data_IF_565554934957
#
_entry.id   IF_565554934957
#
_cell.length_a   1.000
_cell.length_b   1.000
_cell.length_c   1.000
_cell.angle_alpha   90.00
_cell.angle_beta   90.00
_cell.angle_gamma   90.00
#
_symmetry.space_group_name_H-M   'P 1'
#
loop_
_entity.id
_entity.type
_entity.pdbx_description
1 polymer ?
#
# COMPACT_ATOMS: atom_id res chain seq x y z
N UNK A 1 -26.34 27.19 -25.34
CA UNK A 1 -24.67 27.23 -25.41
C UNK A 1 -24.02 25.57 -26.68
N UNK A 2 -23.84 26.17 -27.51
CA UNK A 2 -23.63 24.95 -28.95
C UNK A 2 -22.19 24.58 -28.73
N UNK A 3 -21.42 23.92 -27.43
CA UNK A 3 -20.13 23.65 -27.42
C UNK A 3 -19.18 23.25 -28.62
N UNK A 4 -19.84 22.47 -29.42
CA UNK A 4 -19.58 21.66 -30.69
C UNK A 4 -18.78 23.29 -31.53
N UNK A 5 -19.30 24.43 -31.99
CA UNK A 5 -19.11 25.22 -32.25
C UNK A 5 -17.47 25.88 -31.61
N UNK A 6 -17.05 25.25 -30.80
CA UNK A 6 -15.99 26.09 -30.12
C UNK A 6 -14.77 25.95 -30.80
N UNK A 7 -13.49 26.70 -31.05
CA UNK A 7 -12.05 26.19 -31.58
C UNK A 7 -11.95 25.08 -31.12
N UNK A 8 -11.13 24.22 -31.94
CA UNK A 8 -10.87 23.23 -31.75
C UNK A 8 -9.29 23.30 -30.08
N UNK A 9 -8.55 24.79 -30.17
CA UNK A 9 -7.98 25.53 -28.97
C UNK A 9 -8.84 25.64 -28.16
N UNK A 10 -9.85 26.14 -27.53
CA UNK A 10 -10.85 25.59 -26.49
C UNK A 10 -11.28 24.55 -26.09
N UNK A 11 -11.49 23.95 -26.91
CA UNK A 11 -12.04 22.57 -27.07
C UNK A 11 -10.34 21.48 -26.34
N UNK A 12 -9.29 21.67 -26.79
CA UNK A 12 -8.37 21.29 -26.42
C UNK A 12 -8.15 21.66 -24.43
N UNK A 13 -8.07 22.54 -24.26
CA UNK A 13 -8.25 23.34 -22.91
C UNK A 13 -9.21 22.67 -22.42
N UNK A 14 -10.38 22.39 -22.63
CA UNK A 14 -11.43 21.72 -21.78
C UNK A 14 -10.80 20.29 -21.65
N UNK A 15 -10.63 19.31 -22.78
CA UNK A 15 -10.11 18.09 -22.44
C UNK A 15 -8.95 18.16 -20.93
N UNK A 16 -7.75 19.03 -21.36
CA UNK A 16 -7.03 19.22 -20.18
C UNK A 16 -7.46 19.48 -19.32
N UNK A 17 -8.62 20.57 -18.95
CA UNK A 17 -9.02 20.65 -17.98
C UNK A 17 -9.82 19.42 -17.42
N UNK A 18 -9.74 18.14 -17.55
CA UNK A 18 -10.75 17.34 -17.47
C UNK A 18 -10.31 16.42 -15.97
N UNK A 19 -10.77 15.85 -15.33
CA UNK A 19 -10.39 15.13 -14.02
C UNK A 19 -10.09 13.92 -13.98
N UNK A 20 -10.68 13.08 -15.36
CA UNK A 20 -10.22 11.51 -15.30
C UNK A 20 -10.06 11.27 -16.71
N UNK A 21 -9.34 10.45 -16.95
CA UNK A 21 -9.15 9.48 -18.18
C UNK A 21 -10.62 9.20 -18.85
N UNK A 22 -11.30 8.08 -17.80
CA UNK A 22 -12.89 7.95 -17.94
C UNK A 22 -13.24 9.11 -18.96
N UNK A 23 -13.28 10.57 -18.15
CA UNK A 23 -14.33 11.78 -18.24
C UNK A 23 -13.72 12.23 -20.17
N UNK A 24 -12.13 12.17 -20.02
CA UNK A 24 -11.73 12.26 -21.26
C UNK A 24 -12.34 11.75 -23.01
N UNK A 25 -12.60 10.03 -22.09
CA UNK A 25 -12.75 9.28 -23.59
C UNK A 25 -14.53 9.57 -23.35
N UNK A 26 -14.97 9.97 -22.63
CA UNK A 26 -16.14 9.90 -22.74
C UNK A 26 -16.88 10.93 -23.55
N UNK A 27 -15.87 12.30 -23.33
CA UNK A 27 -16.20 13.43 -23.33
C UNK A 27 -15.75 13.37 -24.89
N UNK A 28 -14.76 12.70 -25.38
CA UNK A 28 -14.10 12.54 -26.95
C UNK A 28 -15.41 11.56 -27.64
N UNK A 29 -16.29 10.99 -27.35
CA UNK A 29 -17.28 9.98 -27.63
C UNK A 29 -18.65 10.69 -28.16
N UNK A 30 -19.11 12.16 -27.52
CA UNK A 30 -20.00 13.13 -28.00
C UNK A 30 -20.17 13.39 -29.25
N UNK A 31 -19.10 13.72 -30.11
CA UNK A 31 -19.45 14.34 -31.14
C UNK A 31 -18.31 14.36 -32.13
N UNK A 32 -18.66 14.64 -33.25
CA UNK A 32 -17.33 14.24 -34.40
C UNK A 32 -16.38 15.15 -34.25
N UNK A 33 -16.65 16.15 -33.68
CA UNK A 33 -15.55 17.31 -33.74
C UNK A 33 -14.56 17.09 -32.32
N UNK A 34 -14.99 16.59 -31.48
CA UNK A 34 -14.41 16.38 -30.45
C UNK A 34 -13.49 15.46 -30.11
N UNK A 35 -14.25 13.97 -31.42
CA UNK A 35 -13.55 13.17 -31.65
C UNK A 35 -12.40 13.27 -32.34
N UNK A 36 -11.94 14.44 -33.25
CA UNK A 36 -11.26 15.00 -34.27
C UNK A 36 -9.84 15.72 -33.49
N UNK A 37 -10.51 16.54 -32.30
CA UNK A 37 -9.57 16.84 -31.74
C UNK A 37 -8.64 15.84 -30.86
N UNK A 38 -9.71 14.95 -29.95
CA UNK A 38 -8.85 13.77 -29.34
C UNK A 38 -7.60 12.83 -30.42
N UNK A 39 -8.19 13.11 -31.30
CA UNK A 39 -7.07 12.11 -32.81
C UNK A 39 -6.22 12.91 -32.55
N UNK A 40 -6.11 13.65 -32.76
CA UNK A 40 -4.70 14.63 -33.05
C UNK A 40 -3.92 14.37 -32.30
N UNK A 41 -2.27 15.25 -33.32
CA UNK A 41 -1.47 14.86 -32.59
C UNK A 41 -1.67 15.11 -30.72
N UNK A 42 -2.83 15.77 -30.29
CA UNK A 42 -2.34 16.39 -28.86
C UNK A 42 -2.94 15.11 -27.84
N UNK A 43 -3.51 14.12 -28.39
CA UNK A 43 -4.17 12.47 -27.69
C UNK A 43 -3.25 12.25 -26.82
N UNK A 44 -1.71 11.59 -27.39
CA UNK A 44 -0.67 11.72 -25.62
C UNK A 44 -1.21 12.70 -24.72
N UNK A 45 -1.01 14.30 -25.36
CA UNK A 45 -0.87 15.38 -24.25
C UNK A 45 -2.37 15.40 -23.23
N UNK A 46 -3.13 15.47 -24.13
CA UNK A 46 -4.23 15.12 -23.16
C UNK A 46 -4.65 14.30 -22.44
N UNK A 47 -3.99 12.76 -22.46
CA UNK A 47 -4.48 11.91 -21.67
C UNK A 47 -3.27 12.23 -20.62
N UNK A 48 -2.00 12.30 -20.99
CA UNK A 48 -1.24 12.78 -19.93
C UNK A 48 -1.50 13.69 -18.61
N UNK A 49 -2.11 14.74 -19.20
CA UNK A 49 -2.63 15.47 -17.90
C UNK A 49 -3.63 15.25 -17.51
N UNK A 50 -4.95 14.08 -17.66
CA UNK A 50 -6.02 13.12 -17.13
C UNK A 50 -5.21 12.29 -16.89
N UNK A 51 -4.21 11.56 -16.71
CA UNK A 51 -3.64 10.91 -16.13
C UNK A 51 -2.91 11.85 -14.61
N UNK A 52 -2.23 13.03 -14.95
CA UNK A 52 -1.67 13.82 -14.23
C UNK A 52 -2.63 14.31 -13.00
N UNK A 53 -3.79 14.47 -13.45
CA UNK A 53 -5.09 14.93 -12.51
C UNK A 53 -5.62 14.02 -11.48
N UNK A 54 -5.60 12.43 -12.11
CA UNK A 54 -6.12 11.75 -11.50
C UNK A 54 -5.47 10.56 -10.93
N UNK A 55 -4.29 10.47 -11.03
CA UNK A 55 -3.33 9.74 -10.37
C UNK A 55 -1.86 10.20 -10.09
N UNK A 56 -1.96 11.58 -10.50
CA UNK A 56 -0.56 12.60 -9.84
C UNK A 56 -0.19 12.17 -8.63
N UNK A 57 1.76 12.29 -8.11
CA UNK A 57 2.08 12.77 -8.94
C UNK A 57 2.74 11.67 -10.29
N UNK A 58 2.43 12.05 -11.60
CA UNK A 58 2.74 10.98 -12.37
C UNK A 58 4.71 10.55 -12.85
N UNK A 59 5.04 11.72 -12.31
CA UNK A 59 6.74 11.95 -12.92
C UNK A 59 7.40 10.57 -11.52
N UNK A 60 6.84 10.28 -10.36
CA UNK A 60 7.38 9.70 -9.15
C UNK A 60 6.94 8.01 -9.93
N UNK A 61 5.44 7.76 -10.45
CA UNK A 61 5.25 6.93 -11.69
C UNK A 61 5.86 6.30 -12.54
N UNK A 62 6.59 7.54 -12.88
CA UNK A 62 7.51 7.29 -14.62
C UNK A 62 8.64 6.73 -14.10
N UNK A 63 9.55 7.28 -12.56
CA UNK A 63 10.93 6.78 -12.06
C UNK A 63 10.39 5.09 -11.40
N UNK A 64 9.57 5.11 -11.23
CA UNK A 64 9.56 3.84 -10.48
C UNK A 64 8.93 2.95 -11.65
N UNK A 65 8.01 3.38 -12.76
CA UNK A 65 7.80 1.65 -13.26
C UNK A 65 9.02 1.94 -15.10
N UNK A 66 9.90 2.51 -14.86
CA UNK A 66 10.85 2.60 -15.91
C UNK A 66 12.46 2.20 -15.23
N UNK A 67 12.09 2.13 -13.59
CA UNK A 67 13.56 1.64 -12.92
C UNK A 67 13.93 0.22 -13.74
N UNK A 68 15.18 0.03 -13.84
CA UNK A 68 15.71 -1.19 -13.99
C UNK A 68 17.27 -0.58 -13.86
N UNK A 69 18.15 -1.93 -14.20
CA UNK A 69 19.19 -2.16 -13.52
C UNK A 69 20.58 -1.52 -14.32
N UNK A 70 20.29 -0.98 -15.07
CA UNK A 70 21.07 0.37 -16.46
C UNK A 70 21.50 1.71 -15.98
N UNK A 71 20.02 1.41 -14.31
CA UNK A 71 20.83 3.15 -14.22
C UNK A 71 20.46 3.20 -12.37
N UNK A 72 21.40 3.80 -11.73
CA UNK A 72 20.81 3.91 -10.42
C UNK A 72 19.86 4.26 -9.97
N UNK A 73 18.99 3.95 -8.78
CA UNK A 73 17.48 4.17 -8.44
C UNK A 73 17.33 6.10 -7.97
N UNK A 74 18.94 6.32 -7.57
CA UNK A 74 18.51 7.82 -7.19
C UNK A 74 18.62 8.56 -8.40
N UNK A 75 19.08 8.36 -9.90
CA UNK A 75 18.71 9.50 -10.74
C UNK A 75 17.54 9.18 -11.57
N UNK A 76 17.24 10.45 -11.89
CA UNK A 76 15.94 11.01 -12.19
C UNK A 76 15.46 10.95 -13.60
N UNK A 77 15.03 9.64 -14.05
CA UNK A 77 14.63 9.33 -15.67
C UNK A 77 13.62 10.11 -16.60
N UNK A 78 13.69 10.38 -17.57
CA UNK A 78 13.11 11.22 -18.02
C UNK A 78 12.80 10.13 -19.97
N UNK A 79 11.63 9.94 -20.17
CA UNK A 79 11.09 8.77 -20.91
C UNK A 79 9.66 9.63 -22.24
N UNK A 80 10.08 9.18 -23.20
CA UNK A 80 9.31 9.87 -24.27
C UNK A 80 7.72 9.47 -23.89
N UNK A 81 6.87 10.76 -23.58
CA UNK A 81 5.84 9.88 -23.34
C UNK A 81 4.93 8.73 -24.69
N UNK A 82 4.19 7.62 -24.17
CA UNK A 82 3.70 6.83 -25.15
C UNK A 82 2.45 6.36 -24.51
N UNK A 83 1.53 5.75 -25.47
CA UNK A 83 0.21 4.65 -24.83
C UNK A 83 0.90 3.84 -24.00
N UNK A 84 1.83 3.15 -23.97
CA UNK A 84 2.48 1.88 -23.23
C UNK A 84 2.77 2.69 -21.62
N UNK A 85 3.51 3.92 -21.81
CA UNK A 85 3.83 4.04 -20.51
C UNK A 85 2.51 4.90 -19.86
N UNK A 86 1.26 5.73 -20.90
CA UNK A 86 0.34 6.34 -19.83
C UNK A 86 -0.69 4.76 -19.17
N UNK A 87 -0.60 3.46 -20.08
CA UNK A 87 -0.97 2.01 -19.67
C UNK A 87 -0.37 1.84 -18.32
N UNK A 88 0.64 2.13 -18.19
CA UNK A 88 1.59 1.58 -16.32
C UNK A 88 1.09 2.80 -15.60
N UNK A 89 0.86 3.83 -16.30
CA UNK A 89 0.84 5.07 -14.92
C UNK A 89 -0.66 4.81 -14.33
N UNK A 90 -1.85 4.06 -15.51
CA UNK A 90 -3.32 4.19 -15.12
C UNK A 90 -2.94 2.73 -14.50
N UNK A 91 -2.55 1.55 -14.55
CA UNK A 91 -2.39 0.63 -13.93
C UNK A 91 -1.59 0.90 -12.29
N UNK A 92 -0.91 1.45 -11.97
CA UNK A 92 -0.42 2.36 -10.63
C UNK A 92 -1.11 3.03 -10.36
N UNK A 93 -1.23 3.55 -10.78
CA UNK A 93 -2.38 5.00 -9.98
C UNK A 93 -3.70 4.02 -9.44
N UNK A 94 -4.88 2.78 -10.06
CA UNK A 94 -5.46 1.93 -9.56
C UNK A 94 -4.76 1.36 -8.08
N UNK A 95 -3.75 1.36 -8.20
CA UNK A 95 -3.58 0.57 -7.16
C UNK A 95 -3.30 1.76 -6.07
N UNK A 96 -2.86 3.03 -6.30
CA UNK A 96 -2.80 4.58 -5.29
C UNK A 96 -4.17 4.40 -4.93
N UNK A 97 -5.32 4.53 -5.39
CA UNK A 97 -7.19 4.79 -5.22
C UNK A 97 -7.08 3.84 -4.23
N UNK A 98 -6.57 2.18 -4.31
CA UNK A 98 -7.11 1.58 -3.30
C UNK A 98 -6.33 1.73 -1.78
N UNK A 99 -4.87 2.67 -1.47
CA UNK A 99 -4.89 2.48 -0.42
C UNK A 99 -5.09 3.71 -0.24
N UNK A 100 -5.52 4.73 -1.20
CA UNK A 100 -6.20 5.78 -0.45
C UNK A 100 -7.62 5.60 0.17
N UNK A 101 -8.51 4.53 0.25
CA UNK A 101 -9.27 3.98 0.97
C UNK A 101 -9.27 3.27 1.75
N UNK A 102 -8.17 2.78 2.19
CA UNK A 102 -7.35 2.14 3.29
C UNK A 102 -6.99 3.12 4.24
N UNK A 103 -6.50 4.13 3.88
CA UNK A 103 -5.46 5.08 4.78
C UNK A 103 -6.18 5.91 5.67
N UNK A 104 -7.70 6.05 5.88
CA UNK A 104 -8.34 6.83 6.73
C UNK A 104 -8.70 5.91 7.60
N UNK A 105 -8.59 4.45 7.39
CA UNK A 105 -9.15 3.24 8.31
C UNK A 105 -7.63 2.95 9.16
N UNK A 106 -6.73 3.10 8.87
CA UNK A 106 -5.52 3.07 9.74
C UNK A 106 -4.32 3.85 10.25
N UNK A 107 -4.84 5.33 9.81
CA UNK A 107 -4.48 6.20 10.24
C UNK A 107 -5.40 6.85 11.52
N UNK A 108 -6.43 6.67 11.27
CA UNK A 108 -7.39 7.07 12.45
C UNK A 108 -7.98 5.46 13.06
N UNK A 109 -7.14 4.63 13.48
CA UNK A 109 -7.76 3.59 13.97
C UNK A 109 -7.47 3.61 15.58
N UNK A 110 -7.07 4.26 15.90
CA UNK A 110 -7.03 4.34 17.73
C UNK A 110 -7.77 5.76 18.40
N UNK A 111 -8.26 6.55 16.92
CA UNK A 111 -8.43 7.63 17.32
C UNK A 111 -9.65 7.63 16.42
N UNK A 112 -10.98 7.52 16.90
CA UNK A 112 -12.56 7.19 15.90
C UNK A 112 -12.85 8.39 15.55
N UNK A 113 -12.90 9.36 16.31
CA UNK A 113 -13.45 10.70 16.75
C UNK A 113 -12.83 11.86 15.33
N UNK A 114 -11.68 11.70 14.88
CA UNK A 114 -10.89 12.22 13.74
C UNK A 114 -10.66 11.35 12.65
N UNK A 115 -11.17 10.39 12.90
CA UNK A 115 -11.78 9.64 10.96
C UNK A 115 -12.41 10.30 10.49
N UNK A 116 -11.84 10.99 9.07
CA UNK A 116 -12.14 11.45 8.12
C UNK A 116 -12.26 11.05 6.65
N UNK A 117 -12.85 11.97 5.40
CA UNK A 117 -11.95 11.15 4.66
C UNK A 117 -10.84 12.15 4.13
N UNK A 118 -9.64 11.76 3.19
CA UNK A 118 -8.44 12.88 3.05
C UNK A 118 -8.89 13.85 1.60
N UNK A 119 -8.22 14.63 2.09
CA UNK A 119 -8.44 16.09 1.30
C UNK A 119 -7.88 15.35 -0.30
N UNK A 120 -7.90 16.06 -1.26
CA UNK A 120 -7.38 16.14 -2.57
C UNK A 120 -5.36 16.67 -2.29
N UNK A 121 -4.83 17.51 -1.69
CA UNK A 121 -3.52 17.82 -1.31
C UNK A 121 -3.21 16.14 -0.01
N UNK A 122 -4.11 15.58 0.46
CA UNK A 122 -3.55 14.26 1.34
C UNK A 122 -3.30 13.25 0.21
N UNK A 123 -4.77 13.04 -0.45
CA UNK A 123 -4.44 11.98 -1.77
C UNK A 123 -3.22 12.47 -2.57
N UNK A 124 -2.47 13.21 -2.84
CA UNK A 124 -1.23 13.51 -3.51
C UNK A 124 -0.45 13.24 -2.77
N UNK A 125 -0.30 13.83 -1.93
CA UNK A 125 0.67 13.28 -0.76
C UNK A 125 1.01 11.99 -0.25
N UNK A 126 -0.21 11.24 -0.04
CA UNK A 126 -0.17 9.77 0.06
C UNK A 126 0.05 8.88 -1.37
N UNK A 127 -0.38 9.66 -3.03
CA UNK A 127 -0.06 8.68 -3.92
C UNK A 127 1.51 8.70 -3.97
N UNK A 128 1.80 10.13 -4.14
CA UNK A 128 3.95 10.64 -4.02
C UNK A 128 4.28 9.05 -2.95
N UNK A 129 3.99 9.12 -2.00
CA UNK A 129 4.58 8.64 -0.71
C UNK A 129 4.73 7.08 -1.13
N UNK A 130 3.81 6.49 -1.71
CA UNK A 130 3.41 5.31 -1.85
C UNK A 130 4.18 4.87 -3.09
N UNK A 131 4.37 5.82 -4.22
CA UNK A 131 4.99 5.27 -5.55
C UNK A 131 6.34 5.63 -5.10
N UNK A 132 7.12 6.42 -4.49
CA UNK A 132 8.79 6.62 -3.64
C UNK A 132 8.63 5.02 -2.92
N UNK A 133 7.82 4.57 -1.90
CA UNK A 133 7.92 3.47 -1.44
C UNK A 133 8.22 2.50 -2.40
N UNK A 134 7.34 2.40 -3.16
CA UNK A 134 6.93 1.06 -4.46
C UNK A 134 8.82 1.15 -5.10
N UNK A 135 8.78 2.56 -5.58
CA UNK A 135 10.56 2.21 -6.49
C UNK A 135 11.28 2.26 -5.12
N UNK A 136 11.22 2.26 -3.92
CA UNK A 136 12.87 1.58 -3.04
C UNK A 136 12.12 0.07 -2.87
N UNK A 137 11.32 -0.38 -2.90
CA UNK A 137 11.04 -2.08 -2.87
C UNK A 137 11.74 -2.21 -3.88
N UNK A 138 11.27 -1.84 -5.01
CA UNK A 138 11.40 -2.22 -6.17
C UNK A 138 13.34 -2.52 -6.76
N UNK A 139 13.52 -1.23 -6.09
CA UNK A 139 14.92 -0.89 -6.42
C UNK A 139 16.07 -1.74 -5.49
N UNK A 140 15.71 -2.24 -4.07
CA UNK A 140 16.44 -2.62 -3.23
C UNK A 140 15.87 -4.21 -2.33
N UNK A 141 14.88 -4.63 -2.68
CA UNK A 141 14.49 -5.65 -2.54
C UNK A 141 13.62 -6.75 -3.35
N UNK A 142 15.53 -7.34 -3.91
CA UNK A 142 14.93 -8.53 -4.91
C UNK A 142 16.16 -9.67 -4.27
N UNK A 143 15.95 -10.55 -4.89
CA UNK A 143 17.03 -11.69 -4.59
C UNK A 143 18.53 -12.21 -4.75
N UNK A 144 18.63 -10.64 -5.08
CA UNK A 144 20.50 -10.40 -5.26
C UNK A 144 21.20 -9.77 -4.18
N UNK A 145 20.54 -9.24 -2.86
CA UNK A 145 20.47 -8.97 -2.01
C UNK A 145 20.47 -9.41 -0.44
N UNK A 146 21.45 -10.46 -0.31
CA UNK A 146 21.55 -11.55 0.61
C UNK A 146 21.60 -10.82 2.20
N UNK A 147 20.53 -11.37 3.33
CA UNK A 147 20.17 -10.93 4.79
C UNK A 147 21.98 -9.92 5.01
N UNK A 148 22.81 -10.75 4.82
CA UNK A 148 24.34 -10.18 5.68
C UNK A 148 25.07 -9.48 4.65
N UNK A 149 24.73 -8.97 3.58
CA UNK A 149 24.83 -7.64 2.20
C UNK A 149 24.36 -6.51 2.58
N UNK A 150 23.37 -6.64 3.46
CA UNK A 150 22.49 -5.64 3.55
C UNK A 150 23.38 -4.50 4.83
N UNK A 151 24.24 -4.65 5.45
CA UNK A 151 25.43 -3.76 6.13
C UNK A 151 26.54 -3.53 5.44
N UNK A 152 26.68 -3.78 4.22
CA UNK A 152 27.69 -3.64 3.67
C UNK A 152 27.60 -1.93 3.21
N UNK A 153 28.96 -1.54 3.55
CA UNK A 153 28.75 0.27 2.72
C UNK A 153 27.98 0.54 1.77
N UNK A 154 28.68 -0.26 1.05
CA UNK A 154 28.25 0.68 -0.56
C UNK A 154 26.89 0.20 -0.80
N UNK A 155 25.90 -1.00 -0.44
CA UNK A 155 24.75 -1.03 -0.71
C UNK A 155 23.96 -0.40 0.20
N UNK A 156 24.51 0.15 1.77
CA UNK A 156 23.98 1.01 2.26
C UNK A 156 24.10 2.49 1.71
N UNK A 157 24.71 2.75 1.23
CA UNK A 157 24.85 4.08 0.96
C UNK A 157 24.19 4.18 -0.74
N UNK A 158 24.26 3.39 -1.59
CA UNK A 158 23.46 3.57 -2.89
C UNK A 158 21.95 3.74 -2.10
N UNK A 159 21.22 2.84 -0.95
CA UNK A 159 19.66 3.32 -0.55
C UNK A 159 19.79 4.82 -0.37
N UNK A 160 20.77 5.12 0.72
CA UNK A 160 20.92 6.50 1.22
C UNK A 160 20.33 7.33 -0.28
N UNK A 161 21.32 7.39 -1.05
CA UNK A 161 21.47 8.09 -1.85
C UNK A 161 19.91 8.33 -2.67
N UNK A 162 19.20 7.33 -2.54
CA UNK A 162 17.55 7.73 -3.09
C UNK A 162 16.96 8.12 -2.09
N UNK A 163 16.98 8.08 -1.24
CA UNK A 163 16.13 8.97 0.32
C UNK A 163 16.64 10.37 0.68
N UNK A 164 18.18 10.57 -0.11
CA UNK A 164 18.60 11.86 0.07
C UNK A 164 17.60 13.21 -0.54
N UNK A 165 17.42 12.19 -1.98
CA UNK A 165 16.74 13.23 -2.83
C UNK A 165 15.29 13.68 -2.67
N UNK A 166 14.83 13.33 -1.37
CA UNK A 166 13.68 13.83 -0.91
C UNK A 166 13.75 14.47 0.64
N UNK A 167 13.35 15.40 0.48
CA UNK A 167 13.11 16.12 1.92
C UNK A 167 12.18 15.61 3.83
N UNK A 168 12.90 16.53 4.63
CA UNK A 168 12.02 15.97 5.41
C UNK A 168 10.60 15.45 5.76
N UNK A 169 10.22 16.12 5.37
CA UNK A 169 8.41 16.06 5.37
C UNK A 169 8.06 15.22 4.25
N UNK A 170 8.58 15.19 3.13
CA UNK A 170 8.31 14.18 2.66
C UNK A 170 9.14 12.59 2.75
N UNK A 171 9.88 12.24 3.47
CA UNK A 171 10.79 11.31 4.07
C UNK A 171 9.82 10.79 5.37
N UNK A 172 8.91 11.83 6.45
CA UNK A 172 7.87 11.71 6.84
C UNK A 172 6.35 11.31 6.50
N UNK A 173 6.01 11.91 5.33
CA UNK A 173 5.11 11.63 4.35
C UNK A 173 4.99 9.71 4.07
N UNK A 174 6.20 9.32 3.59
CA UNK A 174 6.94 7.54 3.12
C UNK A 174 6.53 7.48 4.57
N UNK A 175 7.32 7.38 5.89
CA UNK A 175 7.40 6.78 7.37
C UNK A 175 5.81 6.38 7.45
N UNK A 176 4.59 7.59 7.33
CA UNK A 176 3.64 7.47 7.57
C UNK A 176 2.75 6.47 6.57
N UNK A 177 2.96 6.27 5.48
CA UNK A 177 2.58 5.72 4.45
C UNK A 177 3.00 3.86 4.53
N UNK A 178 4.42 4.08 5.19
CA UNK A 178 4.46 2.75 6.00
C UNK A 178 4.16 2.19 6.83
N UNK A 179 3.76 2.70 7.69
CA UNK A 179 3.22 2.38 9.17
C UNK A 179 1.83 2.02 8.64
N UNK A 180 1.25 2.73 7.21
CA UNK A 180 -0.22 1.99 7.44
C UNK A 180 0.00 0.91 6.23
N UNK A 181 1.32 0.50 5.42
CA UNK A 181 1.14 -0.81 5.10
C UNK A 181 1.77 -1.91 6.03
N UNK A 182 2.52 -1.44 7.37
CA UNK A 182 2.92 -1.87 8.24
C UNK A 182 1.38 -2.50 9.44
N UNK A 183 0.60 -2.23 9.52
CA UNK A 183 -0.62 -2.14 10.08
C UNK A 183 -2.02 -3.24 9.26
N UNK A 184 -1.11 -2.84 8.13
CA UNK A 184 -2.44 -3.69 7.23
C UNK A 184 -1.93 -5.38 7.25
N UNK A 185 -0.72 -5.21 6.79
CA UNK A 185 0.26 -6.84 7.20
C UNK A 185 -0.26 -7.21 8.21
N UNK A 186 0.09 -6.57 9.49
CA UNK A 186 -0.07 -7.41 10.74
C UNK A 186 -1.44 -7.28 10.93
N UNK A 187 -2.73 -6.86 10.74
CA UNK A 187 -4.06 -6.94 10.84
C UNK A 187 -4.93 -7.61 9.90
N UNK A 188 -4.47 -7.76 8.73
CA UNK A 188 -4.95 -7.87 7.49
C UNK A 188 -4.32 -9.63 6.77
N UNK A 189 -3.03 -9.45 6.68
CA UNK A 189 -2.65 -10.74 5.59
C UNK A 189 -2.14 -11.50 6.81
N UNK A 190 -0.82 -10.75 7.71
CA UNK A 190 -0.64 -11.85 8.13
C UNK A 190 -0.94 -11.40 9.96
N UNK A 191 -1.90 -12.04 10.59
CA UNK A 191 -2.46 -11.27 11.70
C UNK A 191 -1.33 -12.41 13.04
N UNK A 192 -0.95 -11.70 14.19
CA UNK A 192 -0.60 -12.15 15.01
C UNK A 192 -1.10 -13.48 15.85
N UNK A 193 -1.13 -14.39 16.45
CA UNK A 193 -1.74 -15.34 17.14
C UNK A 193 -2.39 -14.63 18.81
N UNK A 194 -1.55 -13.44 19.10
CA UNK A 194 -2.54 -12.27 20.00
C UNK A 194 -3.83 -11.69 19.44
N UNK A 195 -3.37 -10.85 18.21
CA UNK A 195 -3.97 -10.11 16.94
C UNK A 195 -5.76 -11.75 16.94
N UNK A 196 -5.08 -12.47 16.35
CA UNK A 196 -6.85 -13.96 16.26
C UNK A 196 -7.01 -14.05 17.41
N UNK A 197 -6.49 -14.22 18.57
CA UNK A 197 -7.07 -15.05 19.71
C UNK A 197 -8.39 -13.16 20.03
N UNK A 198 -7.65 -12.27 20.01
CA UNK A 198 -8.55 -10.94 20.50
C UNK A 198 -9.73 -10.85 19.65
N UNK A 199 -9.14 -11.00 17.81
CA UNK A 199 -10.70 -10.56 17.00
C UNK A 199 -11.41 -11.91 17.16
N UNK A 200 -11.12 -13.36 17.62
CA UNK A 200 -11.99 -14.28 17.92
C UNK A 200 -13.15 -13.77 19.36
N UNK A 201 -12.32 -13.49 20.51
CA UNK A 201 -13.00 -13.75 21.84
C UNK A 201 -14.04 -12.01 21.53
N UNK A 202 -13.63 -11.87 20.88
CA UNK A 202 -14.70 -10.05 20.54
C UNK A 202 -15.51 -10.35 19.58
N UNK A 203 -15.62 -11.34 18.38
CA UNK A 203 -16.53 -11.61 17.98
C UNK A 203 -17.66 -13.16 18.50
N UNK A 204 -16.59 -13.77 19.49
CA UNK A 204 -17.61 -14.88 20.24
C UNK A 204 -17.09 -14.61 21.54
N UNK A 205 -18.44 -13.32 22.19
CA UNK A 205 -17.28 -13.51 23.25
C UNK A 205 -18.05 -14.85 24.74
N UNK A 206 -19.28 -15.18 24.24
CA UNK A 206 -19.77 -16.83 25.05
C UNK A 206 -19.10 -17.55 24.75
N UNK A 207 -17.98 -17.77 23.76
CA UNK A 207 -17.65 -19.13 23.44
C UNK A 207 -16.51 -19.36 24.19
N UNK A 208 -16.67 -20.91 24.29
CA UNK A 208 -15.65 -21.34 25.33
C UNK A 208 -14.83 -22.32 24.45
N UNK A 209 -14.36 -22.22 22.94
CA UNK A 209 -13.77 -22.41 21.88
C UNK A 209 -11.81 -21.71 22.46
N UNK A 210 -10.72 -22.70 22.85
CA UNK A 210 -9.85 -22.03 22.55
C UNK A 210 -9.08 -22.55 21.50
N UNK A 211 -8.15 -21.25 20.96
CA UNK A 211 -7.85 -21.51 19.62
C UNK A 211 -6.56 -22.15 19.66
N UNK A 212 -6.08 -22.85 19.01
CA UNK A 212 -5.32 -23.70 18.63
C UNK A 212 -3.97 -23.17 17.72
N UNK A 213 -3.17 -22.65 18.26
CA UNK A 213 -2.11 -21.92 17.73
C UNK A 213 -0.97 -22.90 17.46
N UNK A 214 -0.13 -23.50 16.39
CA UNK A 214 0.85 -24.13 16.11
C UNK A 214 0.41 -25.62 16.18
N UNK A 215 -0.04 -26.26 15.03
CA UNK A 215 -0.61 -27.46 15.37
C UNK A 215 0.73 -28.21 15.22
N UNK A 216 1.75 -27.70 15.30
CA UNK A 216 3.07 -28.69 15.20
C UNK A 216 3.46 -29.49 16.69
N UNK A 217 2.64 -29.20 17.66
CA UNK A 217 2.77 -30.02 18.91
C UNK A 217 2.18 -30.30 19.27
N UNK A 218 1.25 -31.95 19.57
CA UNK A 218 0.63 -33.06 19.75
C UNK A 218 0.12 -33.36 20.73
N UNK A 219 -0.58 -32.10 20.97
CA UNK A 219 -1.57 -32.08 22.24
C UNK A 219 -2.90 -32.68 21.50
N UNK A 220 -3.38 -33.51 22.03
CA UNK A 220 -4.49 -33.78 21.45
C UNK A 220 -5.50 -32.82 21.83
N UNK A 221 -6.37 -32.59 20.56
CA UNK A 221 -7.68 -31.10 20.84
C UNK A 221 -8.52 -31.12 21.68
N UNK A 222 -8.46 -29.85 22.60
CA UNK A 222 -9.39 -30.00 23.76
C UNK A 222 -10.84 -30.57 23.01
N UNK A 223 -11.41 -31.85 23.80
CA UNK A 223 -12.67 -31.69 22.99
C UNK A 223 -13.56 -30.70 23.49
N UNK A 224 -13.84 -30.16 22.00
CA UNK A 224 -14.88 -29.01 21.54
C UNK A 224 -16.28 -29.16 21.67
N UNK A 225 -16.92 -29.81 22.25
CA UNK A 225 -18.70 -30.07 21.92
C UNK A 225 -18.92 -28.88 21.97
N UNK A 226 -18.98 -28.43 20.41
CA UNK A 226 -20.06 -27.32 19.78
C UNK A 226 -21.33 -28.15 19.84
N UNK A 227 -22.30 -27.67 20.74
CA UNK A 227 -23.63 -27.91 19.94
C UNK A 227 -24.01 -26.86 18.16
N UNK A 228 -24.23 -27.87 17.29
CA UNK A 228 -24.69 -27.25 15.88
C UNK A 228 -25.31 -26.17 15.89
N UNK A 229 -25.02 -24.82 15.97
CA UNK A 229 -25.81 -23.66 16.11
C UNK A 229 -24.99 -22.75 16.83
N UNK A 230 -23.96 -22.99 17.63
CA UNK A 230 -23.32 -21.62 18.49
C UNK A 230 -22.63 -20.64 17.85
N UNK A 231 -22.72 -21.01 17.01
CA UNK A 231 -21.59 -19.70 16.24
C UNK A 231 -22.12 -19.03 14.77
N UNK A 232 -23.47 -19.23 14.97
CA UNK A 232 -24.67 -18.19 13.73
C UNK A 232 -25.11 -16.68 14.74
N UNK A 233 -23.82 -15.96 13.77
CA UNK A 233 -23.95 -14.68 13.98
C UNK A 233 -24.78 -13.97 12.45
N UNK A 234 -26.16 -13.43 12.99
CA UNK A 234 -27.00 -13.29 11.70
C UNK A 234 -26.50 -12.03 11.76
N UNK A 235 -26.06 -10.96 12.24
CA UNK A 235 -25.49 -9.71 11.86
C UNK A 235 -24.61 -9.34 11.06
N UNK A 236 -23.77 -10.07 10.77
CA UNK A 236 -22.33 -10.30 10.47
C UNK A 236 -21.94 -11.25 8.88
N UNK A 237 -23.10 -12.02 8.39
CA UNK A 237 -22.56 -12.42 7.49
C UNK A 237 -21.85 -12.12 6.41
N UNK A 238 -21.92 -10.77 5.79
CA UNK A 238 -21.54 -10.30 4.65
C UNK A 238 -20.09 -9.93 4.21
N UNK A 239 -19.14 -10.13 5.06
CA UNK A 239 -17.96 -9.43 4.74
C UNK A 239 -17.16 -11.21 4.47
N UNK A 240 -16.60 -11.03 3.37
CA UNK A 240 -15.50 -11.99 2.72
C UNK A 240 -14.19 -12.66 4.24
N UNK A 241 -14.26 -12.05 5.00
CA UNK A 241 -13.15 -12.23 6.49
C UNK A 241 -13.88 -12.86 7.72
N UNK A 242 -15.20 -13.29 7.12
CA UNK A 242 -15.97 -13.39 8.36
C UNK A 242 -15.67 -14.86 8.37
N UNK A 243 -15.20 -15.81 6.94
CA UNK A 243 -14.91 -17.31 7.24
C UNK A 243 -13.82 -17.30 8.21
N UNK A 244 -12.78 -16.50 7.75
CA UNK A 244 -11.37 -16.95 8.21
C UNK A 244 -11.62 -17.14 9.93
N UNK A 245 -12.48 -16.43 10.70
CA UNK A 245 -12.66 -16.69 12.11
C UNK A 245 -13.96 -17.63 12.53
N UNK A 246 -14.23 -17.95 12.01
CA UNK A 246 -15.13 -18.91 12.44
C UNK A 246 -14.79 -20.49 11.99
N UNK A 247 -15.00 -21.10 13.24
CA UNK A 247 -14.41 -22.02 13.63
C UNK A 247 -15.15 -23.28 12.80
N UNK A 248 -15.05 -24.10 11.77
CA UNK A 248 -15.76 -25.29 11.24
C UNK A 248 -15.24 -26.40 11.50
N UNK A 249 -15.85 -27.43 11.01
CA UNK A 249 -15.14 -28.87 11.20
C UNK A 249 -13.75 -28.89 10.15
N UNK A 250 -13.96 -28.09 8.94
CA UNK A 250 -12.44 -28.09 8.11
C UNK A 250 -11.74 -26.88 8.31
N UNK A 251 -11.76 -25.64 9.03
CA UNK A 251 -11.26 -24.92 9.59
C UNK A 251 -10.92 -24.52 11.21
N UNK A 252 -9.53 -24.52 11.43
CA UNK A 252 -9.67 -24.05 12.74
C UNK A 252 -9.37 -22.34 12.61
N UNK A 253 -9.64 -21.23 13.50
CA UNK A 253 -9.53 -20.00 13.24
C UNK A 253 -7.90 -19.81 13.55
N UNK A 254 -7.71 -20.55 14.95
CA UNK A 254 -6.20 -20.54 15.65
C UNK A 254 -4.59 -21.01 14.30
N UNK A 255 -5.67 -21.48 13.39
CA UNK A 255 -4.18 -21.79 12.10
C UNK A 255 -3.77 -20.82 11.08
N UNK A 256 -5.22 -19.86 11.25
CA UNK A 256 -4.91 -18.23 11.00
C UNK A 256 -3.37 -17.16 11.48
N UNK A 257 -2.97 -17.78 12.54
CA UNK A 257 -1.83 -16.89 12.99
C UNK A 257 -0.85 -17.14 12.77
N UNK A 258 -0.12 -16.27 12.90
CA UNK A 258 1.27 -15.96 12.08
C UNK A 258 2.82 -15.52 13.41
N UNK A 259 2.30 -16.29 14.38
CA UNK A 259 3.50 -16.30 15.66
C UNK A 259 2.77 -15.38 16.86
N UNK A 260 4.18 -15.91 17.89
CA UNK A 260 3.94 -15.00 19.00
C UNK A 260 4.48 -13.63 18.37
N UNK A 261 4.17 -12.70 19.62
CA UNK A 261 4.94 -11.13 18.61
C UNK A 261 6.25 -11.20 18.48
N UNK A 262 7.58 -11.55 18.86
CA UNK A 262 8.65 -12.15 18.39
C UNK A 262 8.50 -12.49 17.35
N UNK A 263 8.24 -13.85 16.68
CA UNK A 263 8.15 -14.24 15.71
C UNK A 263 7.26 -13.55 14.53
N UNK A 264 6.07 -12.98 14.85
CA UNK A 264 5.23 -12.13 14.32
C UNK A 264 6.07 -11.11 13.57
N UNK A 265 7.24 -10.63 14.51
CA UNK A 265 7.93 -9.34 14.18
C UNK A 265 8.62 -9.21 12.85
N UNK A 266 9.18 -10.47 12.67
CA UNK A 266 9.96 -11.13 11.60
C UNK A 266 9.19 -11.34 10.14
N UNK A 267 8.19 -12.04 10.90
CA UNK A 267 6.90 -11.84 9.32
C UNK A 267 6.84 -11.09 9.09
N UNK A 268 6.54 -9.58 9.92
CA UNK A 268 5.60 -7.92 9.14
C UNK A 268 7.39 -7.72 8.59
N UNK A 269 8.67 -7.60 9.04
CA UNK A 269 9.88 -7.04 8.34
C UNK A 269 10.29 -7.97 7.13
N UNK A 270 9.84 -9.42 7.12
CA UNK A 270 9.86 -10.04 5.48
C UNK A 270 9.18 -9.27 4.41
N UNK A 271 7.36 -9.11 5.21
CA UNK A 271 6.26 -8.90 4.32
C UNK A 271 6.45 -7.56 3.83
N UNK A 272 7.35 -6.41 4.72
CA UNK A 272 7.16 -5.45 4.35
C UNK A 272 8.12 -5.41 2.81
N UNK A 273 8.82 -5.88 2.31
CA UNK A 273 9.44 -6.12 0.88
C UNK A 273 8.66 -6.29 0.02
N UNK A 274 7.32 -6.77 0.27
CA UNK A 274 6.34 -6.63 -0.99
C UNK A 274 5.79 -5.80 -1.30
N UNK A 275 5.66 -5.20 -2.85
CA UNK A 275 5.44 -3.76 -3.18
C UNK A 275 4.01 -3.43 -3.38
N UNK A 276 3.55 -2.28 -3.33
CA UNK A 276 1.90 -2.17 -2.65
C UNK A 276 0.91 -2.84 -3.46
N UNK A 277 1.17 -2.89 -4.71
CA UNK A 277 0.33 -4.20 -5.71
C UNK A 277 0.32 -5.35 -5.10
N UNK A 278 1.36 -5.87 -4.60
CA UNK A 278 1.43 -7.34 -3.71
C UNK A 278 0.86 -7.24 -2.71
N UNK A 279 1.29 -6.26 -2.21
CA UNK A 279 -0.09 -5.75 -0.55
C UNK A 279 -1.12 -5.79 -0.66
N UNK A 280 -1.66 -5.25 -1.39
CA UNK A 280 -3.17 -4.94 -2.07
C UNK A 280 -3.82 -6.33 -2.55
N UNK A 281 -3.16 -7.00 -3.14
CA UNK A 281 -3.23 -8.53 -3.69
C UNK A 281 -3.85 -8.96 -2.98
N UNK A 282 -2.94 -9.49 -2.09
CA UNK A 282 -2.80 -10.03 -1.29
C UNK A 282 -4.07 -10.16 0.02
N UNK A 283 -3.76 -8.74 0.51
CA UNK A 283 -5.18 -8.28 0.79
C UNK A 283 -7.06 -8.50 0.36
N UNK A 284 -7.04 -8.81 -0.70
CA UNK A 284 -8.34 -8.99 -1.32
C UNK A 284 -8.51 -10.16 -1.70
N UNK A 285 -7.52 -11.27 -2.02
CA UNK A 285 -7.65 -12.26 -2.69
C UNK A 285 -6.87 -13.85 -1.88
N UNK A 286 -6.34 -13.46 -0.58
CA UNK A 286 -5.66 -14.23 0.00
C UNK A 286 -6.09 -14.31 1.13
N UNK A 287 -7.51 -14.07 2.01
CA UNK A 287 -8.64 -14.30 2.81
C UNK A 287 -7.32 -15.31 4.26
N UNK A 288 -7.21 -16.29 3.55
CA UNK A 288 -6.49 -17.64 4.55
C UNK A 288 -5.05 -17.84 3.93
N UNK A 289 -4.37 -17.75 5.46
CA UNK A 289 -2.85 -18.03 5.63
C UNK A 289 -1.93 -18.75 4.57
N UNK A 290 -3.02 -19.96 4.65
CA UNK A 290 -2.03 -20.79 3.16
C UNK A 290 -1.88 -19.99 2.35
N UNK A 291 -2.65 -19.07 1.51
CA UNK A 291 -2.88 -18.55 0.03
C UNK A 291 -1.64 -17.68 0.36
N UNK A 292 -1.65 -17.35 1.31
CA UNK A 292 -0.44 -16.35 1.44
C UNK A 292 1.15 -16.75 1.52
N UNK A 293 0.94 -17.88 2.46
CA UNK A 293 2.00 -18.78 2.13
C UNK A 293 2.80 -19.32 0.72
N UNK A 294 1.27 -20.01 0.11
CA UNK A 294 1.71 -20.48 -1.24
C UNK A 294 1.92 -19.09 -2.11
N UNK A 295 2.00 -18.07 -2.13
CA UNK A 295 1.90 -16.46 -2.83
C UNK A 295 3.60 -16.38 -2.28
N UNK A 296 4.03 -16.28 -0.61
CA UNK A 296 5.76 -16.10 -0.40
C UNK A 296 6.43 -17.19 -0.97
N UNK A 297 5.90 -18.47 -1.08
CA UNK A 297 6.97 -19.27 -1.48
C UNK A 297 7.07 -18.88 -3.09
N UNK A 298 6.23 -18.98 -3.86
CA UNK A 298 6.52 -18.61 -5.29
C UNK A 298 7.60 -16.90 -5.51
N UNK A 299 7.99 -16.17 -4.59
CA UNK A 299 8.99 -14.97 -4.55
C UNK A 299 10.26 -16.02 -4.80
N UNK A 300 10.15 -16.75 -4.05
CA UNK A 300 11.79 -18.05 -3.75
C UNK A 300 12.58 -17.36 -2.78
N UNK A 301 13.53 -18.51 -2.70
CA UNK A 301 13.91 -18.59 -1.08
C UNK A 301 14.72 -17.64 -0.51
N UNK A 302 14.49 -16.41 -1.30
CA UNK A 302 15.06 -15.16 -0.84
C UNK A 302 14.63 -14.40 -0.32
N UNK A 303 13.02 -14.83 0.20
CA UNK A 303 12.21 -13.98 0.66
C UNK A 303 12.12 -14.28 2.06
N UNK A 304 12.13 -15.67 2.57
CA UNK A 304 12.54 -15.49 4.30
C UNK A 304 13.55 -14.95 4.53
N UNK A 305 13.79 -14.37 5.75
CA UNK A 305 14.78 -14.47 6.73
C UNK A 305 15.81 -13.33 6.25
N UNK A 306 14.69 -12.04 5.83
CA UNK A 306 15.79 -10.96 4.81
C UNK A 306 14.46 -9.49 4.58
N UNK A 307 14.67 -9.41 6.24
CA UNK A 307 13.42 -8.22 6.22
C UNK A 307 13.48 -7.45 5.51
N UNK A 308 12.63 -5.83 5.17
CA UNK A 308 12.69 -4.58 4.62
C UNK A 308 14.02 -3.75 5.24
N UNK A 309 14.32 -2.71 4.84
CA UNK A 309 15.69 -2.16 5.32
C UNK A 309 15.09 -0.50 4.45
N UNK A 310 14.19 -0.06 4.51
CA UNK A 310 13.25 1.41 4.53
C UNK A 310 13.71 2.06 5.73
N UNK A 311 13.07 1.69 6.95
CA UNK A 311 13.26 2.56 7.88
C UNK A 311 14.70 2.27 8.58
N UNK A 312 15.74 1.73 8.28
CA UNK A 312 16.82 1.38 8.41
C UNK A 312 18.02 2.42 7.88
N UNK A 313 17.46 2.49 6.65
CA UNK A 313 17.83 3.68 5.52
C UNK A 313 17.37 5.61 5.94
N UNK A 314 16.26 5.37 6.41
CA UNK A 314 15.10 6.59 6.76
C UNK A 314 16.12 7.30 7.95
N UNK A 315 16.18 6.13 8.74
CA UNK A 315 17.00 6.26 9.98
C UNK A 315 18.62 6.80 9.64
N UNK A 316 19.16 6.59 9.23
CA UNK A 316 20.49 7.07 8.77
C UNK A 316 20.59 7.91 8.07
N UNK A 317 19.46 8.92 7.54
CA UNK A 317 18.90 9.92 6.37
C UNK A 317 18.90 11.02 7.42
N UNK A 318 18.07 10.40 8.51
CA UNK A 318 17.02 11.67 8.99
C UNK A 318 18.77 12.01 10.24
N UNK A 319 19.34 11.29 10.89
CA UNK A 319 20.35 11.38 11.85
C UNK A 319 21.60 12.35 10.92
N UNK A 320 22.03 11.49 9.59
CA UNK A 320 23.18 12.64 8.77
C UNK A 320 22.09 13.75 8.30
N UNK A 321 21.08 14.44 8.75
CA UNK A 321 20.65 15.66 8.49
C UNK A 321 20.23 16.49 10.20
N UNK A 322 21.00 15.99 10.78
CA UNK A 322 20.62 16.12 12.66
C UNK A 322 19.57 16.20 13.20
N UNK A 323 18.97 14.98 12.92
CA UNK A 323 17.20 15.11 13.29
C UNK A 323 17.52 13.71 13.75
N UNK A 324 16.26 13.73 15.19
CA UNK A 324 16.26 12.52 15.53
C UNK A 324 15.16 11.61 15.14
N UNK A 325 15.24 10.08 14.81
CA UNK A 325 14.29 8.93 14.08
C UNK A 325 13.01 9.17 15.49
N UNK A 326 13.12 9.06 16.45
CA UNK A 326 12.13 9.04 17.36
C UNK A 326 11.07 10.54 17.35
N UNK A 327 11.78 12.01 17.45
CA UNK A 327 11.27 12.78 17.40
C UNK A 327 10.29 12.96 15.84
N UNK A 328 10.59 12.38 14.64
CA UNK A 328 10.03 12.62 13.52
C UNK A 328 8.65 11.32 13.82
N UNK A 329 8.95 10.34 14.54
CA UNK A 329 7.53 9.29 14.62
C UNK A 329 7.06 10.10 15.22
N UNK A 330 7.08 10.68 16.68
CA UNK A 330 6.28 11.56 17.67
C UNK A 330 5.26 12.50 16.79
N UNK A 331 6.14 13.52 16.03
CA UNK A 331 5.65 14.34 15.18
C UNK A 331 4.78 13.78 14.29
N UNK A 332 4.83 12.34 14.04
CA UNK A 332 3.70 11.70 12.75
C UNK A 332 2.92 11.39 13.25
N UNK A 333 2.94 10.63 15.01
CA UNK A 333 1.73 10.20 15.48
C UNK A 333 0.83 11.48 16.32
N UNK A 334 1.13 12.42 16.84
CA UNK A 334 0.68 13.53 16.73
C UNK A 334 0.08 14.58 15.58
N UNK A 335 -0.05 13.71 14.31
CA UNK A 335 -0.15 14.53 13.06
C UNK A 335 0.47 16.16 12.38
N UNK A 336 1.41 16.55 13.06
CA UNK A 336 2.23 17.65 12.63
C UNK A 336 2.86 17.45 11.73
N UNK A 337 3.46 16.20 11.74
CA UNK A 337 4.17 15.27 10.06
C UNK A 337 2.96 14.56 9.51
N UNK A 338 3.97 14.07 8.02
CA UNK A 338 2.80 12.50 7.80
C UNK A 338 1.84 12.98 6.21
N UNK A 339 1.13 12.31 6.20
CA UNK A 339 0.27 12.77 5.05
C UNK A 339 -1.15 13.42 5.44
N UNK A 340 -1.82 13.05 6.59
CA UNK A 340 -2.83 14.16 6.78
C UNK A 340 -2.67 14.57 8.01
N UNK A 341 -2.38 16.11 7.97
CA UNK A 341 -1.94 16.83 8.94
C UNK A 341 -2.49 17.43 10.31
N UNK A 342 -3.42 17.48 11.65
CA UNK A 342 -3.93 18.10 12.47
C UNK A 342 -4.27 19.72 11.76
N UNK A 343 -5.34 20.13 11.47
CA UNK A 343 -5.09 21.61 11.68
C UNK A 343 -5.04 21.95 12.69
N UNK A 344 -3.94 23.06 12.59
CA UNK A 344 -3.47 23.96 14.16
C UNK A 344 -4.93 24.82 13.98
N UNK A 345 -5.31 25.00 15.05
CA UNK A 345 -6.61 25.69 15.98
C UNK A 345 -5.79 26.63 15.72
N UNK A 346 -5.80 28.07 14.92
CA UNK A 346 -5.57 29.25 14.99
C UNK A 346 -5.98 30.30 15.85
#
# INVERSE_FOLDING_TARGET
MHIELLPSELVTDIFLALPTISSVIAFSSTCHHFRQVFTSSKRLLILSQAAENEFGPTQDIIQMVTHNASQPAHLRRTVPLSFALIRSIVKVGRVATKWEAVYPSKKWKSDFENRRSISDDERLRLRRALYRLWLFSRAFHDGTTLRWMRSIPTLQHERTLLLRNFNSVELAEMLDVHNMLRDTISNNICPSNGTVNRKFQKRFPNSNHQLIFNTHLNFPPPSSFVQDGAYHCSEVAASKWHNKYVPTANHEPGAEGWGDDILHYYVIEDMLKLDPEQLMFLKENAPFKRQVEDYIRSQGDWFDNNGETFVQTLQQVIQDRGQEMDELKDAIEDGELGVALEERVV
#
